data_IF_572960789116
#
_entry.id   IF_572960789116
#
_cell.length_a   1.000
_cell.length_b   1.000
_cell.length_c   1.000
_cell.angle_alpha   90.00
_cell.angle_beta   90.00
_cell.angle_gamma   90.00
#
_symmetry.space_group_name_H-M   'P 1'
#
loop_
_entity.id
_entity.type
_entity.pdbx_description
1 polymer ?
#
# COMPACT_ATOMS: atom_id res chain seq x y z
N UNK A 1 -2.13 26.06 -1.48
CA UNK A 1 -0.84 27.87 -1.51
C UNK A 1 -0.73 28.31 0.25
N UNK A 2 -0.58 28.96 0.41
CA UNK A 2 0.23 29.78 2.00
C UNK A 2 -1.06 29.76 2.67
N UNK A 3 -0.44 29.13 4.13
CA UNK A 3 -1.61 28.89 5.22
C UNK A 3 -2.95 27.35 4.98
N UNK A 4 -2.59 26.98 3.58
CA UNK A 4 -3.46 26.00 3.53
C UNK A 4 -3.14 25.32 4.43
N UNK A 5 -4.09 24.16 4.51
CA UNK A 5 -4.14 23.12 5.39
C UNK A 5 -5.15 22.17 5.13
N UNK A 6 -5.15 20.58 5.17
CA UNK A 6 -5.93 19.68 5.19
C UNK A 6 -6.75 19.04 6.61
N UNK A 7 -7.88 19.30 6.82
CA UNK A 7 -7.59 18.82 8.31
C UNK A 7 -7.62 17.23 8.79
N UNK A 8 -7.53 16.71 9.65
CA UNK A 8 -7.45 15.48 10.25
C UNK A 8 -8.84 14.65 10.02
N UNK A 9 -8.67 13.67 9.28
CA UNK A 9 -9.54 12.33 8.64
C UNK A 9 -9.07 11.37 8.04
N UNK A 10 -10.20 10.64 7.54
CA UNK A 10 -10.21 9.08 7.50
C UNK A 10 -10.50 9.24 6.04
N UNK A 11 -9.85 8.69 4.82
CA UNK A 11 -10.73 8.77 3.76
C UNK A 11 -11.58 7.94 3.90
N UNK A 12 -12.89 7.93 2.91
CA UNK A 12 -13.24 7.61 2.57
C UNK A 12 -12.88 6.34 1.06
N UNK A 13 -14.09 5.63 0.68
CA UNK A 13 -13.89 4.57 0.19
C UNK A 13 -14.94 4.69 -1.32
N UNK A 14 -14.46 4.88 -2.67
CA UNK A 14 -15.28 4.56 -3.85
C UNK A 14 -15.43 3.52 -4.53
N UNK A 15 -16.75 3.18 -4.43
CA UNK A 15 -17.13 1.32 -4.53
C UNK A 15 -17.63 1.64 -6.07
N UNK A 16 -16.81 0.91 -7.32
CA UNK A 16 -17.46 0.97 -8.49
C UNK A 16 -18.69 -0.25 -8.77
N UNK A 17 -18.78 -1.33 -8.16
CA UNK A 17 -19.65 -2.25 -8.04
C UNK A 17 -19.72 -3.19 -6.16
N UNK A 18 -20.30 -3.88 -6.17
CA UNK A 18 -20.17 -4.96 -5.18
C UNK A 18 -19.14 -5.41 -4.87
N UNK A 19 -18.51 -5.59 -5.80
CA UNK A 19 -17.37 -6.43 -6.38
C UNK A 19 -16.11 -5.56 -6.29
N UNK A 20 -16.36 -4.11 -6.79
CA UNK A 20 -15.02 -3.45 -7.02
C UNK A 20 -14.94 -1.85 -6.21
N UNK A 21 -13.61 -2.00 -5.12
CA UNK A 21 -13.68 -0.94 -4.07
C UNK A 21 -12.67 -0.59 -3.73
N UNK A 22 -11.93 0.82 -3.68
CA UNK A 22 -11.00 1.03 -3.11
C UNK A 22 -10.74 0.80 -1.43
N UNK A 23 -9.40 0.36 -1.20
CA UNK A 23 -8.75 0.46 0.10
C UNK A 23 -7.98 1.32 0.40
N UNK A 24 -7.31 1.87 -0.84
CA UNK A 24 -5.71 2.52 -0.16
C UNK A 24 -5.84 4.30 -1.23
N UNK A 25 -4.95 4.88 -0.32
CA UNK A 25 -4.73 6.25 -1.13
C UNK A 25 -3.54 5.84 -1.88
N UNK A 26 -3.19 6.84 -2.63
CA UNK A 26 -1.84 6.82 -3.03
C UNK A 26 -1.80 8.66 -3.49
N UNK A 27 -0.50 8.83 -2.77
CA UNK A 27 -0.09 10.70 -3.26
C UNK A 27 0.91 10.72 -3.51
N UNK A 28 0.74 11.49 -5.08
CA UNK A 28 2.27 11.63 -5.09
C UNK A 28 2.35 12.83 -5.07
N UNK A 29 3.67 13.47 -5.30
CA UNK A 29 4.06 14.74 -4.65
C UNK A 29 5.05 15.15 -6.06
N UNK A 30 4.52 16.19 -6.95
CA UNK A 30 4.60 16.73 -7.44
C UNK A 30 5.64 18.29 -7.22
N UNK A 31 6.26 18.02 -6.58
CA UNK A 31 6.91 19.40 -6.08
C UNK A 31 7.37 19.23 -4.81
N UNK A 32 8.99 19.61 -4.77
CA UNK A 32 9.24 20.03 -2.91
C UNK A 32 8.52 20.88 -2.35
N UNK A 33 8.73 21.12 -0.76
CA UNK A 33 8.05 22.03 -0.13
C UNK A 33 8.74 21.48 1.27
N UNK A 34 8.98 22.77 2.07
CA UNK A 34 10.11 22.98 2.91
C UNK A 34 8.81 22.71 4.36
N UNK A 35 7.26 22.74 4.21
CA UNK A 35 6.46 22.42 5.35
C UNK A 35 5.42 21.50 4.66
N UNK A 36 3.88 21.18 4.76
CA UNK A 36 2.68 21.22 4.62
C UNK A 36 2.64 19.39 3.91
N UNK A 37 3.66 18.76 5.60
CA UNK A 37 3.63 16.98 5.74
C UNK A 37 2.52 16.41 5.44
N UNK A 38 2.07 15.44 4.63
CA UNK A 38 1.10 14.66 5.24
C UNK A 38 1.57 13.59 6.46
N UNK A 39 0.43 14.14 7.62
CA UNK A 39 0.62 13.65 8.92
C UNK A 39 -0.14 12.47 9.31
N UNK A 40 0.22 11.33 9.89
CA UNK A 40 -0.65 10.53 10.59
C UNK A 40 -0.59 10.96 11.66
N UNK A 41 -1.65 10.27 12.30
CA UNK A 41 -1.99 10.82 13.80
C UNK A 41 -3.02 9.97 14.74
N UNK A 42 -2.44 9.56 15.65
CA UNK A 42 -2.90 8.99 16.75
C UNK A 42 -4.46 9.70 17.00
N UNK A 43 -5.78 8.77 16.94
CA UNK A 43 -6.95 9.11 16.68
C UNK A 43 -7.45 9.75 17.60
N UNK A 44 -7.19 9.94 18.96
CA UNK A 44 -7.34 9.66 20.64
C UNK A 44 -7.17 10.82 21.35
N UNK A 45 -5.54 11.58 20.79
CA UNK A 45 -4.79 12.22 21.69
C UNK A 45 -4.38 13.48 20.17
N UNK A 46 -4.32 12.89 19.24
CA UNK A 46 -3.98 13.68 17.89
C UNK A 46 -2.93 13.63 17.57
N UNK A 47 -1.59 13.29 18.59
CA UNK A 47 -0.11 12.95 18.19
C UNK A 47 0.45 12.99 16.84
N UNK A 48 1.39 13.45 16.47
CA UNK A 48 1.54 12.76 15.31
C UNK A 48 2.56 11.64 15.39
N UNK A 49 2.22 10.81 14.75
CA UNK A 49 2.89 9.69 15.13
C UNK A 49 3.83 9.22 13.95
N UNK A 50 3.58 9.99 12.87
CA UNK A 50 4.51 10.38 11.32
C UNK A 50 4.07 11.16 10.30
N UNK A 51 5.23 12.02 10.13
CA UNK A 51 5.40 13.37 9.17
C UNK A 51 6.16 12.74 8.06
N UNK A 52 5.07 12.64 6.93
CA UNK A 52 5.50 12.35 5.43
C UNK A 52 6.24 13.51 4.77
N UNK A 53 6.95 13.96 4.54
CA UNK A 53 7.73 15.31 3.79
C UNK A 53 6.93 15.17 2.61
N UNK A 54 6.75 16.21 1.54
CA UNK A 54 6.39 16.43 0.16
C UNK A 54 7.76 16.78 -0.22
N UNK A 55 8.27 15.36 -1.21
CA UNK A 55 9.51 15.75 -2.32
C UNK A 55 8.99 14.99 -3.20
N UNK A 56 9.20 15.53 -4.45
CA UNK A 56 8.85 15.51 -6.14
C UNK A 56 9.14 14.00 -6.18
N UNK A 57 8.20 12.92 -6.96
CA UNK A 57 8.33 11.85 -7.49
C UNK A 57 8.42 11.01 -6.11
N UNK A 58 7.77 11.51 -4.74
CA UNK A 58 8.03 10.41 -3.88
C UNK A 58 6.29 9.81 -3.63
N UNK A 59 6.10 8.85 -3.53
CA UNK A 59 4.41 7.91 -3.81
C UNK A 59 4.73 7.92 -2.41
N UNK A 60 3.13 8.47 -1.54
CA UNK A 60 2.90 7.68 -0.17
C UNK A 60 1.61 7.47 -0.74
N UNK A 61 1.48 5.48 -0.03
CA UNK A 61 0.54 4.63 -0.23
C UNK A 61 0.18 4.84 1.49
N UNK A 62 -1.07 4.48 1.63
CA UNK A 62 -1.72 4.00 2.78
C UNK A 62 -3.23 3.52 3.34
N UNK A 63 -3.58 3.02 3.90
CA UNK A 63 -4.90 2.90 3.92
C UNK A 63 -6.26 3.82 4.30
N UNK A 64 -6.72 3.75 3.37
CA UNK A 64 -7.97 4.88 4.10
C UNK A 64 -8.40 4.82 5.22
N UNK A 65 -8.13 3.65 6.55
CA UNK A 65 -8.19 3.83 7.87
C UNK A 65 -7.52 4.87 8.56
N UNK A 66 -6.16 5.01 8.19
CA UNK A 66 -5.21 5.38 8.97
C UNK A 66 -5.66 7.45 9.01
N UNK A 67 -6.03 7.75 10.49
CA UNK A 67 -6.00 8.92 10.76
C UNK A 67 -4.99 10.25 10.54
N UNK A 68 -5.28 10.49 9.43
CA UNK A 68 -4.21 11.69 8.70
C UNK A 68 -4.49 12.82 8.58
N UNK A 69 -3.73 14.12 8.15
CA UNK A 69 -4.00 15.41 7.64
C UNK A 69 -2.75 16.02 6.74
N UNK A 70 -3.30 17.28 6.35
CA UNK A 70 -2.19 18.07 5.85
C UNK A 70 -1.74 19.37 6.63
N UNK A 71 -0.49 19.37 6.88
CA UNK A 71 -0.06 20.40 8.05
C UNK A 71 -0.36 21.72 7.36
N UNK A 72 -0.03 22.46 8.18
CA UNK A 72 0.08 23.80 7.25
C UNK A 72 1.17 24.32 6.08
N UNK A 73 0.96 24.74 5.26
CA UNK A 73 1.62 25.06 4.13
C UNK A 73 2.41 26.43 4.71
N UNK A 74 3.21 27.01 5.26
CA UNK A 74 4.38 28.15 5.07
C UNK A 74 4.09 28.96 3.65
N UNK A 75 4.75 28.58 3.16
CA UNK A 75 5.58 29.25 1.56
C UNK A 75 4.87 28.81 0.39
N UNK A 76 4.83 29.03 -0.31
CA UNK A 76 4.54 28.72 -1.93
C UNK A 76 3.30 27.68 -2.23
N UNK A 77 3.40 27.08 -2.88
CA UNK A 77 2.54 26.04 -3.73
C UNK A 77 2.80 24.60 -3.43
N UNK A 78 2.10 23.73 -2.76
CA UNK A 78 1.74 21.88 -2.76
C UNK A 78 1.12 21.37 -3.60
N UNK A 79 1.91 21.20 -4.67
CA UNK A 79 1.40 20.02 -6.01
C UNK A 79 0.94 18.79 -5.39
N UNK A 80 0.14 17.81 -5.63
CA UNK A 80 -0.14 16.18 -5.22
C UNK A 80 -1.01 15.80 -6.16
N UNK A 81 -0.79 14.70 -6.39
CA UNK A 81 -1.96 13.89 -6.93
C UNK A 81 -2.45 13.05 -6.14
N UNK A 82 -3.67 12.80 -6.31
CA UNK A 82 -4.06 11.85 -5.72
C UNK A 82 -5.10 10.51 -6.69
N UNK A 83 -4.99 9.36 -6.07
CA UNK A 83 -5.56 8.30 -6.98
C UNK A 83 -5.65 7.05 -6.14
N UNK A 84 -6.58 6.51 -5.99
CA UNK A 84 -6.95 5.20 -5.17
C UNK A 84 -6.93 3.70 -5.88
N UNK A 85 -6.15 2.89 -4.89
CA UNK A 85 -6.04 1.24 -5.19
C UNK A 85 -7.41 0.79 -5.21
N UNK A 86 -8.17 0.12 -6.80
CA UNK A 86 -9.21 -0.45 -6.83
C UNK A 86 -8.66 -1.68 -6.52
N UNK A 87 -9.46 -3.12 -5.72
CA UNK A 87 -9.37 -4.19 -5.79
C UNK A 87 -11.04 -4.86 -6.39
N UNK A 88 -10.74 -5.98 -6.32
CA UNK A 88 -11.68 -6.53 -7.47
C UNK A 88 -11.82 -8.34 -6.56
N UNK A 89 -13.12 -7.97 -5.87
CA UNK A 89 -13.12 -8.96 -5.07
C UNK A 89 -13.27 -10.26 -6.33
N UNK A 90 -12.82 -11.30 -5.88
CA UNK A 90 -12.73 -12.90 -7.24
C UNK A 90 -13.66 -13.59 -6.30
N UNK A 91 -14.88 -14.13 -6.12
CA UNK A 91 -16.00 -14.90 -5.88
C UNK A 91 -14.84 -16.03 -6.51
N UNK A 92 -14.27 -16.84 -5.55
CA UNK A 92 -13.91 -18.20 -5.53
C UNK A 92 -14.70 -19.39 -6.51
N UNK A 93 -14.72 -19.34 -7.97
CA UNK A 93 -14.99 -20.28 -8.71
C UNK A 93 -13.03 -20.56 -9.06
N UNK A 94 -12.37 -20.48 -8.89
CA UNK A 94 -10.75 -21.31 -9.23
C UNK A 94 -10.82 -22.21 -8.58
N UNK A 95 -11.14 -23.59 -8.56
CA UNK A 95 -10.45 -24.57 -8.31
C UNK A 95 -9.37 -24.81 -7.14
N UNK A 96 -9.58 -25.68 -6.41
CA UNK A 96 -8.88 -26.56 -5.83
C UNK A 96 -8.50 -27.57 -7.02
N UNK A 97 -7.37 -26.90 -7.69
CA UNK A 97 -6.98 -27.86 -8.68
C UNK A 97 -5.60 -28.37 -7.91
N UNK A 98 -5.59 -29.35 -8.06
CA UNK A 98 -4.88 -30.97 -7.07
C UNK A 98 -3.24 -30.21 -7.83
N UNK A 99 -2.88 -28.97 -7.24
CA UNK A 99 -1.58 -29.25 -7.53
C UNK A 99 -0.66 -30.58 -7.18
N UNK A 100 0.09 -31.03 -6.98
CA UNK A 100 1.20 -32.22 -6.60
C UNK A 100 1.84 -31.64 -5.39
N UNK A 101 1.80 -32.38 -4.73
CA UNK A 101 2.72 -32.36 -3.45
C UNK A 101 4.12 -31.60 -3.77
N UNK A 102 4.49 -32.17 -5.15
CA UNK A 102 5.90 -31.25 -5.89
C UNK A 102 5.66 -30.21 -5.76
N UNK A 103 4.42 -29.60 -6.08
CA UNK A 103 4.35 -27.93 -6.76
C UNK A 103 4.31 -27.05 -6.23
N UNK A 104 3.49 -27.84 -4.36
CA UNK A 104 3.39 -27.02 -3.29
C UNK A 104 4.81 -26.87 -2.82
N UNK A 105 5.92 -28.22 -2.58
CA UNK A 105 6.84 -28.72 -2.25
C UNK A 105 8.07 -26.71 -2.84
N UNK A 106 7.71 -27.08 -4.17
CA UNK A 106 8.43 -26.21 -4.70
C UNK A 106 8.13 -24.50 -5.10
N UNK A 107 6.88 -24.14 -4.90
CA UNK A 107 6.50 -23.24 -4.46
C UNK A 107 6.83 -22.66 -3.26
N UNK A 108 6.65 -23.41 -1.89
CA UNK A 108 7.35 -22.76 -0.69
C UNK A 108 8.86 -22.67 -0.60
N UNK A 109 9.38 -23.31 -1.44
CA UNK A 109 10.98 -22.83 -1.80
C UNK A 109 11.06 -21.40 -2.37
N UNK A 110 10.37 -21.21 -3.71
CA UNK A 110 10.48 -19.94 -4.37
C UNK A 110 9.92 -18.80 -3.36
N UNK A 111 9.09 -19.20 -2.40
CA UNK A 111 8.20 -18.32 -1.37
C UNK A 111 9.34 -17.88 -0.19
N UNK A 112 10.11 -18.93 0.16
CA UNK A 112 11.05 -18.80 0.98
C UNK A 112 12.70 -17.85 0.67
N UNK A 113 12.77 -18.07 -0.57
CA UNK A 113 13.82 -17.36 -1.36
C UNK A 113 13.29 -15.87 -1.57
N UNK A 114 12.06 -15.79 -1.68
CA UNK A 114 11.55 -14.31 -2.24
C UNK A 114 11.52 -13.38 -0.62
N UNK A 115 11.40 -13.99 0.26
CA UNK A 115 11.28 -13.73 1.99
C UNK A 115 13.36 -12.88 2.09
N UNK A 116 13.78 -14.03 1.57
CA UNK A 116 15.35 -14.06 1.95
C UNK A 116 15.80 -12.77 0.97
N UNK A 117 15.15 -12.36 -0.44
CA UNK A 117 15.76 -11.42 -0.67
C UNK A 117 14.86 -9.82 -0.51
N UNK A 118 13.72 -9.73 0.02
CA UNK A 118 12.66 -8.76 1.21
C UNK A 118 14.03 -8.63 2.09
N UNK A 119 13.98 -9.72 2.99
CA UNK A 119 15.24 -8.89 4.41
C UNK A 119 16.20 -8.36 3.48
N UNK A 120 17.11 -9.22 2.77
CA UNK A 120 18.28 -8.53 1.69
C UNK A 120 17.91 -6.65 0.63
N UNK A 121 16.54 -6.20 0.76
CA UNK A 121 16.28 -5.17 0.56
C UNK A 121 16.22 -5.07 -1.05
N UNK A 122 16.33 -6.47 -1.63
CA UNK A 122 16.50 -7.09 -3.28
C UNK A 122 15.11 -6.95 -3.66
N UNK A 123 14.18 -5.89 -3.43
CA UNK A 123 12.81 -6.25 -3.58
C UNK A 123 12.07 -6.64 -4.93
N UNK A 124 13.06 -6.09 -6.19
CA UNK A 124 12.81 -6.52 -7.94
C UNK A 124 13.21 -8.42 -7.55
N UNK A 125 13.83 -8.60 -7.04
CA UNK A 125 14.26 -10.39 -6.89
C UNK A 125 12.96 -10.70 -6.41
N UNK A 126 12.69 -10.00 -5.16
CA UNK A 126 11.66 -11.08 -3.88
C UNK A 126 10.39 -10.89 -5.21
N UNK A 127 10.23 -9.74 -5.33
CA UNK A 127 8.60 -9.41 -6.49
C UNK A 127 8.50 -11.26 -7.55
N UNK A 128 10.17 -11.21 -7.96
CA UNK A 128 10.38 -12.45 -9.00
C UNK A 128 9.96 -13.55 -8.23
N UNK A 129 10.81 -13.74 -7.19
CA UNK A 129 10.11 -15.03 -6.48
C UNK A 129 9.12 -15.28 -5.82
N UNK A 130 8.40 -14.17 -5.54
CA UNK A 130 6.95 -14.56 -5.19
C UNK A 130 5.76 -14.98 -6.29
N UNK A 131 6.02 -14.20 -7.62
CA UNK A 131 5.39 -14.17 -8.43
C UNK A 131 5.24 -15.60 -8.76
N UNK A 132 6.76 -16.37 -9.07
CA UNK A 132 6.97 -17.91 -9.23
C UNK A 132 6.15 -18.61 -8.28
N UNK A 133 6.78 -18.51 -6.92
CA UNK A 133 5.77 -19.25 -6.02
C UNK A 133 4.03 -19.34 -6.13
N UNK A 134 3.34 -17.62 -6.32
CA UNK A 134 1.89 -17.66 -6.47
C UNK A 134 1.51 -18.50 -7.69
N UNK A 135 2.50 -18.42 -9.03
CA UNK A 135 2.18 -18.90 -10.08
C UNK A 135 2.10 -20.55 -10.46
N UNK A 136 2.74 -21.13 -9.45
CA UNK A 136 2.62 -22.56 -8.97
C UNK A 136 1.54 -22.75 -7.78
N UNK A 137 1.71 -22.26 -6.80
CA UNK A 137 0.15 -22.41 -5.45
C UNK A 137 -0.29 -20.99 -5.10
N UNK A 138 -1.78 -20.57 -6.19
CA UNK A 138 -2.08 -19.31 -6.01
C UNK A 138 -2.42 -19.34 -4.72
N UNK A 139 -2.72 -19.91 -3.51
CA UNK A 139 -3.06 -19.93 -1.92
C UNK A 139 -1.76 -20.15 -0.87
N UNK A 140 -0.69 -20.16 -1.57
CA UNK A 140 0.42 -19.91 -1.08
C UNK A 140 0.37 -19.09 0.44
N UNK A 141 0.06 -17.69 0.38
CA UNK A 141 0.18 -17.03 1.04
C UNK A 141 -0.49 -17.14 1.88
N UNK A 142 -1.39 -17.93 1.81
CA UNK A 142 -2.82 -18.23 3.03
C UNK A 142 -2.06 -19.17 3.84
N UNK A 143 -1.02 -19.81 3.52
CA UNK A 143 -0.83 -21.06 4.17
C UNK A 143 0.78 -20.76 5.03
N UNK A 144 1.52 -19.61 4.65
CA UNK A 144 2.86 -19.37 4.43
C UNK A 144 2.57 -17.75 5.70
N UNK A 145 0.97 -17.51 6.26
CA UNK A 145 1.24 -16.66 6.76
C UNK A 145 0.70 -17.08 8.41
N UNK A 146 0.56 -18.36 8.50
CA UNK A 146 0.88 -18.87 10.23
C UNK A 146 2.03 -19.34 10.62
#
# INVERSE_FOLDING_TARGET
GPGGVFGAHRDTYFSRSARERSFMTINIYLNDTDAGCTRFLNPTNKEVIFPCEPKIGKALVFLHNEYHDGDVLRSGSKYLMRTDLMYQLKLGNETQSDCSNDKRAQAKQFYAQAEEFEEKGQYNKAVQYYKKAITMWPTIEQEMSD
#
